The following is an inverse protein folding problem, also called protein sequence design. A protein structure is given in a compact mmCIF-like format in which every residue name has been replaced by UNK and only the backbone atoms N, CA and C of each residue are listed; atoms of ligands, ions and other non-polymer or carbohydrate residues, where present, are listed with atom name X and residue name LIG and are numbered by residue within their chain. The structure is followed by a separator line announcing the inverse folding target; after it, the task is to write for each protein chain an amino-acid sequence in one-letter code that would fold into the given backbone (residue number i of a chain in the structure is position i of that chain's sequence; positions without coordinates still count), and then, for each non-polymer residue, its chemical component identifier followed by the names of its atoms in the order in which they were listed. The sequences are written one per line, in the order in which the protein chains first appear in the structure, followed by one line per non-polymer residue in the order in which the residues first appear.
data_IF_438355089159
#
_entry.id   IF_438355089159
#
_cell.length_a   1.000
_cell.length_b   1.000
_cell.length_c   1.000
_cell.angle_alpha   90.00
_cell.angle_beta   90.00
_cell.angle_gamma   90.00
#
_symmetry.space_group_name_H-M   'P 1'
#
loop_
_entity.id
_entity.type
_entity.pdbx_description
1 polymer ?
#
# COMPACT_ATOMS: atom_id res chain seq x y z
N UNK A 1 -8.38 -14.38 27.14
CA UNK A 1 -9.18 -13.19 26.97
C UNK A 1 -9.92 -12.79 28.77
N UNK A 2 -10.94 -13.42 29.37
CA UNK A 2 -11.33 -13.30 30.34
C UNK A 2 -10.75 -12.94 31.40
N UNK A 3 -9.28 -13.76 31.86
CA UNK A 3 -8.57 -13.87 32.98
C UNK A 3 -7.79 -12.57 32.31
N UNK A 4 -7.86 -11.90 31.49
CA UNK A 4 -7.04 -10.95 31.11
C UNK A 4 -7.69 -9.54 31.04
N UNK A 5 -8.68 -9.10 31.28
CA UNK A 5 -9.92 -8.43 31.29
C UNK A 5 -10.12 -8.28 29.30
N UNK A 6 -9.95 -8.80 29.02
CA UNK A 6 -10.44 -9.43 27.25
C UNK A 6 -9.08 -8.46 26.51
N UNK A 7 -8.07 -8.04 27.02
CA UNK A 7 -6.24 -7.57 26.51
C UNK A 7 -5.08 -8.52 27.00
N UNK A 8 -4.95 -9.67 26.85
CA UNK A 8 -3.89 -10.54 27.07
C UNK A 8 -2.77 -9.72 26.76
N UNK A 9 -1.60 -9.99 27.40
CA UNK A 9 -0.30 -9.44 27.03
C UNK A 9 0.57 -10.69 25.96
N UNK A 10 1.42 -10.37 25.86
CA UNK A 10 1.94 -11.59 24.00
C UNK A 10 2.30 -12.40 25.82
N UNK A 11 3.62 -11.96 26.98
CA UNK A 11 4.01 -12.46 28.29
C UNK A 11 2.78 -13.68 28.01
N UNK A 12 1.66 -13.21 28.99
CA UNK A 12 0.18 -13.87 28.94
C UNK A 12 0.21 -15.12 28.43
N UNK A 13 -0.20 -14.72 26.98
CA UNK A 13 -0.34 -15.35 26.41
C UNK A 13 0.94 -16.81 26.20
N UNK A 14 2.07 -16.15 26.18
CA UNK A 14 3.04 -17.22 26.14
C UNK A 14 3.88 -17.98 27.15
N UNK A 15 3.29 -17.06 28.40
CA UNK A 15 3.21 -18.35 29.55
C UNK A 15 1.95 -19.49 28.97
N UNK A 16 1.06 -19.23 28.59
CA UNK A 16 -0.24 -19.80 28.51
C UNK A 16 0.55 -20.84 26.98
N UNK A 17 1.25 -20.85 26.40
CA UNK A 17 1.79 -21.91 24.83
C UNK A 17 0.97 -21.05 23.88
N UNK A 18 0.33 -20.02 24.44
CA UNK A 18 -0.13 -19.29 22.85
C UNK A 18 0.82 -18.17 22.28
N UNK A 19 0.10 -17.77 21.03
CA UNK A 19 0.93 -16.34 20.19
C UNK A 19 0.16 -15.70 19.82
N UNK A 20 0.01 -14.31 20.32
CA UNK A 20 -0.82 -13.22 19.78
C UNK A 20 -0.31 -12.89 18.72
N UNK A 21 -0.92 -12.98 17.60
CA UNK A 21 -0.43 -13.07 16.04
C UNK A 21 -1.20 -11.91 15.81
N UNK A 22 -2.63 -10.98 16.39
CA UNK A 22 -3.01 -9.97 16.06
C UNK A 22 -3.67 -9.21 17.55
N UNK A 23 -3.34 -8.21 18.08
CA UNK A 23 -3.59 -7.53 19.10
C UNK A 23 -4.13 -6.11 19.02
N UNK A 24 -5.25 -5.98 19.19
CA UNK A 24 -6.41 -4.28 19.36
C UNK A 24 -5.89 -3.60 18.17
N UNK A 25 -5.77 -4.38 17.09
CA UNK A 25 -5.96 -3.47 15.43
C UNK A 25 -7.01 -3.39 15.48
N UNK A 26 -7.11 -1.91 15.38
CA UNK A 26 -8.31 -1.53 14.20
C UNK A 26 -8.38 -0.76 13.18
N UNK A 27 -8.56 -1.04 12.12
CA UNK A 27 -8.67 -0.81 10.86
C UNK A 27 -9.76 -0.23 9.83
N UNK A 28 -9.78 0.16 8.45
CA UNK A 28 -11.06 0.76 7.62
C UNK A 28 -10.49 0.57 6.77
N UNK A 29 -10.67 -0.34 5.41
CA UNK A 29 -10.59 -0.06 4.18
C UNK A 29 -11.30 0.64 3.36
N UNK A 30 -11.54 1.96 3.03
CA UNK A 30 -12.28 2.82 2.05
C UNK A 30 -12.92 2.27 1.10
N UNK A 31 -13.97 2.49 -0.01
CA UNK A 31 -14.29 2.42 -0.55
C UNK A 31 -13.30 2.58 -2.29
N UNK A 32 -12.84 1.79 -3.10
CA UNK A 32 -11.72 1.93 -3.95
C UNK A 32 -10.51 2.39 -4.13
N UNK A 33 -10.15 1.86 -2.35
CA UNK A 33 -9.04 2.19 -1.76
C UNK A 33 -8.06 1.40 -1.60
N UNK A 34 -6.47 1.74 -2.08
CA UNK A 34 -5.81 0.11 -1.84
C UNK A 34 -4.91 0.19 -0.74
N UNK A 35 -5.94 -0.01 0.75
CA UNK A 35 -4.66 0.05 2.21
C UNK A 35 -3.59 -1.14 1.95
N UNK A 36 -2.59 -0.71 1.70
CA UNK A 36 -1.69 -1.75 2.22
C UNK A 36 -0.89 -1.96 3.48
N UNK A 37 -1.14 -3.37 4.12
CA UNK A 37 -0.19 -3.70 5.69
C UNK A 37 0.76 -4.02 5.41
N UNK A 38 1.85 -3.52 5.84
CA UNK A 38 3.03 -3.58 6.19
C UNK A 38 4.04 -4.22 7.05
N UNK A 39 5.05 -4.93 7.10
CA UNK A 39 5.82 -4.97 8.66
C UNK A 39 6.57 -6.24 8.12
N UNK A 40 7.41 -6.72 9.34
CA UNK A 40 8.39 -7.79 8.96
C UNK A 40 7.52 -9.31 9.38
N UNK A 41 8.41 -10.03 8.69
CA UNK A 41 7.71 -11.81 8.82
C UNK A 41 7.49 -11.72 10.00
N UNK A 42 6.39 -12.51 10.51
CA UNK A 42 5.73 -12.98 11.71
C UNK A 42 4.95 -11.73 12.47
N UNK A 43 5.07 -10.45 12.23
CA UNK A 43 4.17 -9.46 12.66
C UNK A 43 2.50 -9.29 12.67
N UNK A 44 1.86 -10.62 11.86
CA UNK A 44 0.70 -10.74 12.08
C UNK A 44 -0.14 -10.51 10.88
N UNK A 45 0.68 -10.17 9.75
CA UNK A 45 -0.17 -9.04 8.42
C UNK A 45 -1.58 -10.16 7.87
N UNK A 46 -0.71 -11.12 7.75
CA UNK A 46 -1.25 -12.64 6.84
C UNK A 46 -2.32 -12.98 8.02
N UNK A 47 -2.54 -13.29 9.32
CA UNK A 47 -3.01 -13.72 10.44
C UNK A 47 -4.39 -12.36 10.18
N UNK A 48 -4.34 -11.18 10.29
CA UNK A 48 -5.45 -10.29 9.66
C UNK A 48 -5.87 -10.56 8.32
N UNK A 49 -5.48 -10.29 7.41
CA UNK A 49 -6.41 -10.37 5.92
C UNK A 49 -7.16 -11.99 6.11
N UNK A 50 -6.51 -13.23 7.03
CA UNK A 50 -7.63 -14.09 7.09
C UNK A 50 -8.84 -13.85 8.20
N UNK A 51 -8.72 -13.28 8.95
CA UNK A 51 -9.48 -12.52 10.19
C UNK A 51 -10.63 -11.66 9.23
N UNK A 52 -9.96 -10.66 8.55
CA UNK A 52 -10.71 -9.97 7.64
C UNK A 52 -12.02 -10.54 6.82
N UNK A 53 -11.38 -11.77 6.17
CA UNK A 53 -12.08 -12.56 4.69
C UNK A 53 -12.53 -13.45 5.60
N UNK A 54 -12.62 -13.75 6.96
CA UNK A 54 -13.38 -14.72 7.97
C UNK A 54 -12.58 -16.15 7.43
N UNK A 55 -11.71 -16.40 7.31
CA UNK A 55 -10.95 -17.63 6.83
C UNK A 55 -10.70 -18.22 8.39
N UNK A 56 -10.41 -17.15 9.21
CA UNK A 56 -10.10 -17.45 10.54
C UNK A 56 -11.22 -16.91 11.25
N UNK A 57 -11.34 -17.18 12.84
CA UNK A 57 -12.18 -16.48 13.24
C UNK A 57 -11.71 -15.86 14.18
N UNK A 58 -11.96 -14.27 14.53
CA UNK A 58 -11.34 -13.36 15.72
C UNK A 58 -11.63 -13.90 16.72
N UNK A 59 -11.04 -14.07 17.59
CA UNK A 59 -10.65 -14.40 19.05
C UNK A 59 -11.85 -13.39 19.76
N UNK A 60 -11.40 -11.79 19.96
CA UNK A 60 -12.47 -11.03 19.95
C UNK A 60 -12.31 -10.00 18.84
N UNK A 61 -12.96 -8.74 18.86
CA UNK A 61 -13.42 -7.86 18.21
C UNK A 61 -14.79 -7.90 17.17
N UNK A 62 -14.86 -7.05 16.42
CA UNK A 62 -15.81 -6.91 15.55
C UNK A 62 -15.04 -6.83 14.11
N UNK A 63 -16.01 -7.64 13.05
CA UNK A 63 -15.73 -7.27 11.41
C UNK A 63 -16.87 -7.15 11.01
N UNK A 64 -16.59 -5.72 10.53
CA UNK A 64 -17.66 -5.22 9.41
C UNK A 64 -17.46 -5.38 7.60
N UNK A 65 -18.30 -5.49 7.25
CA UNK A 65 -18.14 -5.54 5.70
C UNK A 65 -19.69 -4.90 5.26
N UNK A 66 -19.01 -3.43 4.52
CA UNK A 66 -20.24 -2.60 4.45
C UNK A 66 -21.01 -1.98 5.83
N UNK A 67 -22.25 -1.70 5.91
CA UNK A 67 -22.79 -1.70 6.82
C UNK A 67 -23.31 -3.53 7.89
N UNK A 68 -23.11 -4.35 7.10
CA UNK A 68 -23.07 -5.08 7.60
C UNK A 68 -21.96 -6.31 9.02
N UNK A 69 -22.26 -6.13 10.00
CA UNK A 69 -21.26 -7.01 11.02
C UNK A 69 -20.94 -8.30 10.56
N UNK A 70 -20.01 -9.07 10.17
CA UNK A 70 -19.76 -10.62 9.44
C UNK A 70 -19.00 -11.36 10.82
N UNK A 71 -18.72 -11.09 12.11
CA UNK A 71 -18.33 -11.48 13.10
C UNK A 71 -18.74 -13.26 13.21
N UNK A 72 -19.72 -12.87 13.45
CA UNK A 72 -20.73 -14.26 14.46
C UNK A 72 -21.35 -14.80 13.11
N UNK A 73 -21.19 -14.64 11.59
CA UNK A 73 -21.66 -15.59 11.34
C UNK A 73 -21.68 -16.66 10.76
N UNK A 74 -22.21 -17.69 10.70
CA UNK A 74 -22.43 -19.15 10.36
C UNK A 74 -21.36 -19.48 8.88
N UNK A 75 -20.79 -20.77 8.90
CA UNK A 75 -20.27 -21.11 7.60
C UNK A 75 -21.07 -20.90 6.59
N UNK A 76 -22.52 -21.38 6.49
CA UNK A 76 -23.32 -21.02 5.50
C UNK A 76 -23.70 -19.60 5.04
N UNK A 77 -23.58 -18.27 5.78
CA UNK A 77 -24.49 -16.87 5.65
C UNK A 77 -23.11 -17.06 5.04
N UNK A 78 -21.66 -17.01 5.36
CA UNK A 78 -20.11 -16.43 4.75
C UNK A 78 -20.11 -17.19 3.23
N UNK A 79 -20.76 -18.54 2.94
CA UNK A 79 -20.49 -18.94 1.80
C UNK A 79 -20.75 -17.65 0.78
N UNK A 80 -22.17 -17.28 0.68
CA UNK A 80 -22.28 -16.15 -0.26
C UNK A 80 -21.23 -15.22 -0.32
N UNK A 81 -20.95 -14.50 0.88
CA UNK A 81 -20.02 -13.30 0.70
C UNK A 81 -19.02 -13.62 0.12
N UNK A 82 -18.65 -14.82 0.42
CA UNK A 82 -16.89 -15.26 -0.12
C UNK A 82 -17.41 -15.49 -1.63
N UNK A 83 -17.94 -16.42 -1.91
CA UNK A 83 -18.44 -16.51 -3.63
C UNK A 83 -18.59 -15.13 -4.13
N UNK A 84 -19.12 -13.81 -4.19
CA UNK A 84 -20.22 -13.27 -4.81
C UNK A 84 -18.81 -11.99 -4.84
N UNK A 85 -18.65 -11.47 -3.22
CA UNK A 85 -18.57 -10.40 -3.18
C UNK A 85 -16.63 -10.10 -2.27
N UNK A 86 -16.72 -11.07 -2.14
CA UNK A 86 -14.80 -11.12 -2.06
C UNK A 86 -13.98 -12.07 -2.73
N UNK A 87 -12.92 -11.39 -2.78
CA UNK A 87 -11.78 -12.32 -4.04
C UNK A 87 -10.38 -12.40 -3.09
N UNK A 88 -9.74 -13.43 -3.13
CA UNK A 88 -8.42 -13.72 -2.65
C UNK A 88 -7.50 -14.00 -3.23
N UNK A 89 -6.31 -13.49 -3.13
CA UNK A 89 -4.84 -13.90 -4.22
C UNK A 89 -3.81 -14.50 -3.02
N UNK A 90 -3.61 -15.59 -2.97
CA UNK A 90 -1.99 -16.29 -1.80
C UNK A 90 -1.16 -15.94 -2.80
N UNK A 91 -0.11 -15.80 -1.47
CA UNK A 91 1.80 -15.78 -1.65
C UNK A 91 2.02 -17.03 -2.39
N UNK A 92 1.64 -18.11 -2.00
CA UNK A 92 1.66 -18.99 -3.26
C UNK A 92 0.31 -19.11 -3.78
N UNK A 93 1.00 -19.11 -5.24
CA UNK A 93 -0.26 -18.78 -6.64
C UNK A 93 -1.75 -19.73 -6.17
N UNK A 94 -1.40 -20.68 -5.61
CA UNK A 94 -2.89 -21.97 -5.35
C UNK A 94 -3.33 -22.09 -6.56
N UNK A 95 -2.94 -22.36 -7.37
CA UNK A 95 -3.36 -22.95 -8.44
C UNK A 95 -3.25 -24.52 -8.64
N UNK A 96 -4.44 -24.92 -8.97
CA UNK A 96 -4.95 -26.30 -9.21
C UNK A 96 -3.93 -26.85 -10.61
N UNK A 97 -3.05 -27.94 -9.71
CA UNK A 97 -1.60 -28.24 -10.82
C UNK A 97 -2.13 -29.23 -11.87
N UNK A 98 -3.32 -30.29 -11.40
CA UNK A 98 -3.97 -30.95 -12.68
C UNK A 98 -5.27 -30.53 -13.20
N UNK A 99 -5.18 -28.62 -13.79
CA UNK A 99 -6.45 -28.05 -14.32
C UNK A 99 -5.19 -27.02 -15.20
N UNK A 100 -6.09 -27.18 -16.37
CA UNK A 100 -5.50 -25.83 -17.41
C UNK A 100 -5.61 -24.58 -16.52
N UNK A 101 -5.37 -23.74 -17.10
CA UNK A 101 -5.40 -22.23 -17.16
C UNK A 101 -6.97 -22.13 -17.07
N UNK A 102 -7.83 -22.11 -17.82
CA UNK A 102 -8.71 -21.92 -18.00
C UNK A 102 -9.90 -22.65 -17.18
N UNK A 103 -9.76 -23.55 -16.84
CA UNK A 103 -10.28 -24.48 -15.40
C UNK A 103 -9.83 -24.12 -14.37
N UNK A 104 -8.63 -23.38 -14.02
CA UNK A 104 -8.18 -22.84 -12.81
C UNK A 104 -9.32 -21.53 -13.05
N UNK A 105 -9.18 -20.24 -13.82
CA UNK A 105 -9.88 -18.84 -13.89
C UNK A 105 -11.08 -19.79 -13.69
N UNK A 106 -12.11 -20.35 -14.11
CA UNK A 106 -13.45 -20.64 -14.30
C UNK A 106 -13.57 -21.31 -12.93
N UNK A 107 -12.90 -21.97 -12.06
CA UNK A 107 -13.36 -22.45 -10.59
C UNK A 107 -14.06 -21.73 -9.62
N UNK A 108 -13.82 -20.46 -9.74
CA UNK A 108 -15.12 -19.95 -9.17
C UNK A 108 -16.44 -20.11 -9.15
N UNK A 109 -16.47 -19.98 -10.75
CA UNK A 109 -18.20 -19.64 -11.32
C UNK A 109 -18.37 -21.29 -11.36
N UNK A 110 -17.58 -22.22 -11.43
CA UNK A 110 -18.48 -23.61 -11.46
C UNK A 110 -18.82 -23.75 -10.37
N UNK A 111 -17.77 -23.31 -8.95
CA UNK A 111 -18.15 -23.48 -7.42
C UNK A 111 -20.04 -23.03 -7.44
N UNK A 112 -20.03 -21.53 -8.22
CA UNK A 112 -21.03 -20.55 -8.39
C UNK A 112 -22.10 -21.42 -9.09
N UNK A 113 -21.93 -22.56 -9.56
CA UNK A 113 -22.64 -23.50 -10.51
C UNK A 113 -23.39 -22.97 -12.24
N UNK A 114 -22.70 -22.28 -12.28
CA UNK A 114 -23.07 -21.44 -13.66
C UNK A 114 -22.63 -21.89 -14.41
N UNK A 115 -23.34 -22.62 -15.61
CA UNK A 115 -22.99 -23.45 -16.79
C UNK A 115 -21.68 -23.39 -17.70
N UNK A 116 -21.55 -24.20 -18.28
CA UNK A 116 -19.72 -24.93 -18.57
C UNK A 116 -19.71 -23.22 -19.73
N UNK A 117 -20.37 -23.31 -20.76
CA UNK A 117 -20.28 -22.58 -21.80
C UNK A 117 -20.60 -21.31 -21.21
N UNK A 118 -21.26 -20.58 -20.86
CA UNK A 118 -20.68 -19.39 -19.55
C UNK A 118 -19.37 -18.83 -19.10
N UNK A 119 -18.91 -19.72 -17.91
CA UNK A 119 -18.07 -19.73 -17.40
C UNK A 119 -16.80 -19.65 -17.67
N UNK A 120 -16.46 -20.68 -19.21
CA UNK A 120 -15.89 -20.33 -19.73
C UNK A 120 -15.43 -19.04 -20.34
N UNK A 121 -16.58 -18.60 -21.45
CA UNK A 121 -16.27 -17.38 -21.47
C UNK A 121 -16.16 -16.29 -21.15
N UNK A 122 -16.58 -16.40 -19.16
CA UNK A 122 -16.44 -15.38 -18.46
C UNK A 122 -14.78 -15.75 -18.26
N UNK A 123 -14.22 -16.53 -17.95
CA UNK A 123 -13.05 -17.12 -17.82
C UNK A 123 -12.05 -16.60 -19.04
N UNK A 124 -12.65 -16.49 -20.12
CA UNK A 124 -11.84 -15.84 -21.54
C UNK A 124 -11.58 -14.68 -21.18
N UNK A 125 -12.53 -13.52 -21.02
CA UNK A 125 -12.81 -12.77 -21.11
C UNK A 125 -11.76 -11.94 -19.88
N UNK A 126 -11.52 -12.95 -18.66
CA UNK A 126 -10.25 -12.30 -17.82
C UNK A 126 -9.16 -12.63 -17.80
N UNK A 127 -9.03 -14.09 -18.49
CA UNK A 127 -7.37 -14.36 -19.27
C UNK A 127 -6.92 -13.37 -20.33
N UNK A 128 -7.67 -12.72 -21.39
CA UNK A 128 -7.59 -11.65 -22.21
C UNK A 128 -7.14 -10.52 -21.38
N UNK A 129 -7.64 -10.14 -20.29
CA UNK A 129 -7.29 -8.83 -19.59
C UNK A 129 -6.33 -9.36 -18.42
N UNK A 130 -5.66 -10.42 -18.22
CA UNK A 130 -4.41 -10.41 -17.76
C UNK A 130 -3.27 -10.28 -18.74
N UNK A 131 -3.76 -10.40 -20.03
CA UNK A 131 -2.64 -10.82 -21.15
C UNK A 131 -2.02 -12.42 -20.72
N UNK A 132 -3.04 -13.54 -20.93
CA UNK A 132 -2.39 -14.51 -21.18
C UNK A 132 -3.23 -15.16 -22.20
N UNK A 133 -3.71 -14.50 -23.32
CA UNK A 133 -4.27 -15.26 -24.37
C UNK A 133 -3.77 -15.97 -25.06
N UNK A 134 -3.90 -17.65 -25.62
CA UNK A 134 -2.97 -18.54 -26.05
C UNK A 134 -2.51 -19.57 -25.22
N UNK A 135 -2.89 -19.16 -23.84
CA UNK A 135 -2.48 -19.65 -22.84
C UNK A 135 -3.47 -20.83 -21.86
N UNK A 136 -4.89 -20.98 -22.76
CA UNK A 136 -5.97 -21.02 -21.98
C UNK A 136 -5.74 -22.95 -21.42
N UNK A 137 -5.05 -23.41 -22.28
CA UNK A 137 -5.13 -24.93 -21.98
C UNK A 137 -4.02 -25.33 -21.09
N UNK A 138 -3.02 -24.27 -21.05
CA UNK A 138 -2.09 -24.28 -20.62
C UNK A 138 -2.04 -24.96 -18.97
N UNK A 139 -1.31 -26.10 -18.37
CA UNK A 139 -0.93 -26.34 -17.41
C UNK A 139 0.12 -25.23 -16.36
N UNK A 140 -0.43 -25.18 -15.39
CA UNK A 140 0.39 -24.47 -14.05
C UNK A 140 1.92 -24.44 -14.49
N UNK A 141 2.13 -26.02 -14.44
CA UNK A 141 4.07 -26.07 -14.38
C UNK A 141 4.34 -25.77 -16.01
N UNK A 142 3.19 -25.31 -16.69
CA UNK A 142 3.92 -25.38 -18.67
C UNK A 142 4.00 -23.26 -18.39
N UNK A 143 4.30 -22.83 -16.89
CA UNK A 143 4.36 -21.06 -17.10
C UNK A 143 5.37 -20.48 -16.31
N UNK A 144 6.07 -19.80 -16.74
CA UNK A 144 6.51 -18.41 -15.60
C UNK A 144 6.10 -18.39 -14.54
N UNK A 145 6.65 -18.10 -13.41
CA UNK A 145 5.87 -17.72 -11.67
C UNK A 145 5.06 -16.28 -12.61
N UNK A 146 5.61 -15.55 -13.19
CA UNK A 146 4.68 -14.02 -13.22
C UNK A 146 3.28 -14.64 -13.93
N UNK A 147 3.44 -15.13 -15.10
CA UNK A 147 2.55 -16.36 -15.50
C UNK A 147 1.40 -16.67 -14.67
N UNK A 148 2.04 -17.55 -13.42
CA UNK A 148 1.14 -18.28 -12.72
C UNK A 148 0.59 -17.33 -11.98
N UNK A 149 1.47 -16.17 -11.86
CA UNK A 149 0.69 -15.11 -10.66
C UNK A 149 -0.86 -14.33 -11.46
N UNK A 150 -0.53 -14.02 -12.99
CA UNK A 150 -1.31 -13.42 -13.47
C UNK A 150 -2.73 -14.62 -13.74
N UNK A 151 -2.37 -15.88 -13.68
CA UNK A 151 -3.76 -16.65 -13.68
C UNK A 151 -4.17 -16.80 -12.18
N UNK A 152 -3.69 -16.51 -11.25
CA UNK A 152 -4.40 -16.22 -9.99
C UNK A 152 -5.17 -15.05 -9.73
N UNK A 153 -4.42 -13.97 -9.77
CA UNK A 153 -5.24 -12.97 -10.40
C UNK A 153 -6.29 -13.28 -10.96
N UNK A 154 -6.51 -13.47 -12.50
CA UNK A 154 -7.64 -13.66 -13.25
C UNK A 154 -8.71 -14.48 -12.45
N UNK A 155 -8.53 -15.55 -11.88
CA UNK A 155 -8.96 -15.86 -11.03
C UNK A 155 -9.81 -15.45 -10.13
N UNK A 156 -9.37 -15.08 -9.55
CA UNK A 156 -9.81 -13.87 -8.49
C UNK A 156 -10.77 -13.03 -8.82
N UNK A 157 -10.80 -12.60 -10.01
CA UNK A 157 -11.34 -11.16 -10.52
C UNK A 157 -12.68 -12.06 -11.30
N UNK A 158 -12.83 -13.18 -11.31
CA UNK A 158 -13.68 -13.93 -12.67
C UNK A 158 -14.93 -13.79 -12.31
N UNK A 159 -14.86 -13.51 -10.74
CA UNK A 159 -15.79 -13.35 -9.63
C UNK A 159 -16.44 -11.97 -9.38
N UNK A 160 -16.05 -10.80 -10.13
CA UNK A 160 -16.32 -9.47 -10.02
C UNK A 160 -16.22 -9.15 -8.57
N UNK A 161 -15.00 -9.37 -7.27
CA UNK A 161 -15.26 -9.38 -6.05
C UNK A 161 -15.50 -7.81 -5.52
N UNK A 162 -16.26 -7.65 -5.03
CA UNK A 162 -16.48 -5.73 -4.31
C UNK A 162 -14.90 -5.50 -3.58
N UNK A 163 -14.69 -6.31 -2.23
CA UNK A 163 -12.99 -6.15 -1.99
C UNK A 163 -12.05 -7.41 -2.36
N UNK A 164 -11.09 -7.26 -2.72
CA UNK A 164 -9.78 -8.00 -2.70
C UNK A 164 -8.73 -8.30 -1.88
N UNK A 165 -8.33 -9.45 -1.59
CA UNK A 165 -7.77 -9.38 -0.57
C UNK A 165 -6.59 -10.22 -1.20
N UNK A 166 -4.78 -9.12 -1.23
CA UNK A 166 -3.77 -9.61 -2.16
C UNK A 166 -2.73 -10.40 -0.46
N UNK A 167 -2.50 -11.02 -0.66
CA UNK A 167 -1.45 -11.94 0.91
C UNK A 167 -0.02 -11.81 0.05
N UNK A 168 0.72 -10.83 -0.08
CA UNK A 168 2.10 -10.82 -0.75
C UNK A 168 1.97 -11.67 -2.20
N UNK A 169 1.30 -10.59 -2.86
CA UNK A 169 1.21 -11.33 -4.45
C UNK A 169 2.43 -11.08 -5.11
N UNK A 170 3.37 -10.58 -4.98
CA UNK A 170 4.66 -10.75 -5.84
C UNK A 170 6.03 -10.83 -5.35
N UNK A 171 5.73 -11.57 -3.89
CA UNK A 171 6.82 -11.55 -3.40
C UNK A 171 7.59 -12.69 -3.46
N UNK A 172 7.21 -13.36 -3.87
CA UNK A 172 7.87 -15.27 -5.05
C UNK A 172 8.62 -14.53 -6.58
N UNK A 173 8.78 -13.59 -6.65
CA UNK A 173 8.63 -13.07 -8.84
C UNK A 173 10.24 -12.48 -8.44
N UNK A 174 10.67 -12.36 -9.32
CA UNK A 174 12.08 -11.66 -9.51
C UNK A 174 12.01 -10.60 -10.01
N UNK A 175 12.80 -9.57 -9.44
CA UNK A 175 12.68 -7.96 -9.26
C UNK A 175 12.38 -7.25 -10.53
N UNK A 176 12.92 -7.55 -12.08
CA UNK A 176 11.90 -7.30 -13.22
C UNK A 176 10.60 -7.82 -13.21
N UNK A 177 10.10 -8.79 -13.55
CA UNK A 177 8.85 -9.87 -13.49
C UNK A 177 7.79 -9.03 -12.63
N UNK A 178 8.58 -8.57 -10.96
CA UNK A 178 7.58 -7.76 -9.87
C UNK A 178 7.40 -7.01 -10.74
N UNK A 179 8.37 -6.05 -10.94
CA UNK A 179 7.93 -4.40 -11.27
C UNK A 179 6.83 -4.68 -12.69
N UNK A 180 6.80 -5.45 -13.55
CA UNK A 180 5.81 -5.59 -14.68
C UNK A 180 4.51 -6.57 -13.99
N UNK A 181 4.69 -6.78 -13.68
CA UNK A 181 3.54 -6.98 -12.69
C UNK A 181 2.95 -6.27 -11.83
N UNK A 182 3.40 -5.26 -10.93
CA UNK A 182 2.68 -4.03 -10.28
C UNK A 182 2.15 -2.89 -11.51
N UNK A 183 3.17 -2.74 -12.46
CA UNK A 183 2.24 -2.17 -13.45
C UNK A 183 0.73 -2.15 -13.95
N UNK A 184 1.14 -3.78 -14.44
CA UNK A 184 -0.42 -4.48 -14.77
C UNK A 184 -1.43 -4.30 -14.01
N UNK A 185 -1.09 -4.35 -12.30
CA UNK A 185 -1.83 -4.18 -11.09
C UNK A 185 -2.62 -2.88 -11.19
N UNK A 186 -1.55 -1.52 -11.34
CA UNK A 186 -1.69 -0.63 -11.56
C UNK A 186 -3.48 -0.26 -12.18
N UNK A 187 -2.79 -0.76 -13.75
CA UNK A 187 -3.71 -0.46 -15.27
C UNK A 187 -5.17 -1.01 -14.66
N UNK A 188 -4.69 -2.57 -14.47
CA UNK A 188 -6.27 -3.09 -13.96
C UNK A 188 -7.21 -2.72 -12.88
N UNK A 189 -6.35 -1.60 -11.92
CA UNK A 189 -6.96 -1.48 -10.72
C UNK A 189 -7.74 0.09 -11.03
N UNK A 190 -7.01 0.76 -12.19
CA UNK A 190 -7.69 1.91 -12.71
C UNK A 190 -8.60 1.78 -13.64
N UNK A 191 -8.85 0.42 -13.77
CA UNK A 191 -10.10 0.07 -14.70
C UNK A 191 -11.36 -0.62 -13.64
N UNK A 192 -11.14 -0.92 -12.79
CA UNK A 192 -11.82 -2.29 -12.21
C UNK A 192 -12.32 -1.37 -11.02
N UNK A 193 -11.65 -0.55 -9.86
CA UNK A 193 -11.69 0.87 -8.98
C UNK A 193 -12.88 -0.17 -8.07
N UNK A 194 -11.75 -1.59 -7.65
CA UNK A 194 -12.31 -2.22 -6.41
C UNK A 194 -11.60 -1.66 -5.31
N UNK A 195 -12.05 -2.32 -3.79
CA UNK A 195 -11.13 -2.05 -2.66
C UNK A 195 -10.79 -2.73 -2.24
N UNK A 196 -9.35 -2.61 -1.62
CA UNK A 196 -7.85 -3.44 -2.17
C UNK A 196 -7.37 -3.77 -0.42
N UNK A 197 -7.09 -4.48 0.07
CA UNK A 197 -5.80 -4.80 1.30
C UNK A 197 -5.06 -5.87 0.28
N UNK A 198 -4.29 -5.10 0.29
CA UNK A 198 -2.74 -5.60 0.00
C UNK A 198 -1.75 -5.81 1.21
N UNK A 199 -1.04 -6.93 1.22
CA UNK A 199 -0.01 -7.11 2.34
C UNK A 199 1.30 -7.15 1.36
N UNK A 200 2.38 -6.66 1.44
CA UNK A 200 3.82 -6.49 1.28
C UNK A 200 4.56 -6.38 2.50
N UNK A 201 6.01 -7.12 2.65
CA UNK A 201 6.91 -6.49 3.20
C UNK A 201 7.93 -5.39 2.80
N UNK A 202 7.70 -4.75 1.69
CA UNK A 202 8.53 -4.16 0.57
C UNK A 202 7.98 -2.60 0.76
N UNK A 203 8.37 -1.64 1.26
CA UNK A 203 8.16 -0.26 1.65
C UNK A 203 7.86 0.53 0.16
N UNK A 204 9.03 -0.09 -0.95
CA UNK A 204 8.76 0.99 -2.41
C UNK A 204 7.22 0.04 -3.23
N UNK A 205 7.15 -1.17 -2.85
CA UNK A 205 6.01 -1.89 -3.41
C UNK A 205 4.45 -1.00 -2.73
N UNK A 206 4.68 -0.84 -1.17
CA UNK A 206 3.63 0.03 -0.42
C UNK A 206 3.32 1.07 -1.54
N UNK A 207 4.37 2.26 -1.10
CA UNK A 207 4.30 3.08 -1.58
C UNK A 207 4.05 3.83 -3.04
N UNK A 208 4.30 2.48 -3.84
CA UNK A 208 3.94 2.42 -5.23
C UNK A 208 2.43 2.45 -5.52
N UNK A 209 1.87 1.33 -4.80
CA UNK A 209 0.52 0.78 -4.89
C UNK A 209 -0.45 1.54 -3.85
N UNK A 210 -0.27 1.55 -2.91
CA UNK A 210 -0.95 1.91 -1.80
C UNK A 210 -1.12 3.75 -1.87
N UNK A 211 -2.50 3.51 -1.41
CA UNK A 211 -3.28 4.89 -1.22
C UNK A 211 -3.14 5.26 0.48
N UNK A 212 -3.02 4.47 1.24
CA UNK A 212 -2.52 4.06 2.46
C UNK A 212 -1.48 3.31 2.95
N UNK A 213 -0.92 3.37 3.68
CA UNK A 213 -0.31 2.37 5.13
C UNK A 213 -0.48 2.33 6.03
N UNK A 214 -0.83 0.94 6.48
CA UNK A 214 -1.01 0.29 7.71
C UNK A 214 0.55 -0.39 8.04
N UNK A 215 1.36 0.04 8.95
CA UNK A 215 2.67 -0.45 9.29
C UNK A 215 2.21 -1.42 10.49
N UNK A 216 2.42 -2.73 10.74
CA UNK A 216 2.52 -3.72 12.05
C UNK A 216 3.65 -3.78 12.45
N UNK A 217 3.48 -4.38 13.72
CA UNK A 217 4.81 -4.95 14.33
C UNK A 217 4.28 -5.79 15.38
N UNK A 218 4.84 -6.78 15.98
CA UNK A 218 4.17 -7.91 17.22
C UNK A 218 2.67 -7.82 17.44
N UNK A 219 1.98 -7.73 16.02
CA UNK A 219 0.50 -7.99 16.06
C UNK A 219 -0.10 -6.16 16.30
N UNK A 220 0.40 -5.72 16.29
CA UNK A 220 -0.51 -4.42 16.34
C UNK A 220 -0.03 -3.66 15.22
N UNK A 221 -1.18 -2.54 14.69
CA UNK A 221 -0.70 -1.66 13.77
C UNK A 221 -0.31 -0.68 14.86
N UNK A 222 1.37 -0.20 14.37
CA UNK A 222 1.95 1.01 15.22
C UNK A 222 1.79 2.12 14.07
N UNK A 223 1.29 2.27 13.30
CA UNK A 223 1.11 3.55 12.09
C UNK A 223 0.23 3.41 11.14
N UNK A 224 -0.62 4.44 10.53
CA UNK A 224 -1.83 4.22 9.81
C UNK A 224 -1.69 5.31 9.10
N UNK A 225 -1.45 5.50 7.93
CA UNK A 225 -1.23 7.08 7.21
C UNK A 225 -0.83 6.55 5.51
N UNK A 226 -1.14 7.83 4.90
CA UNK A 226 -0.47 7.96 3.57
C UNK A 226 0.89 8.11 3.82
N UNK A 227 1.67 7.41 2.08
CA UNK A 227 3.32 6.99 2.04
C UNK A 227 3.79 8.42 2.73
N UNK A 228 3.21 9.52 2.20
CA UNK A 228 3.68 11.15 2.45
C UNK A 228 3.56 11.33 4.59
N UNK A 229 2.53 10.91 5.25
CA UNK A 229 2.50 11.12 6.74
C UNK A 229 3.93 10.29 6.99
N UNK A 230 3.64 8.99 6.86
CA UNK A 230 4.72 8.02 7.16
C UNK A 230 6.39 8.47 6.85
N UNK A 231 6.58 8.86 5.59
CA UNK A 231 7.77 9.56 5.60
C UNK A 231 8.18 10.64 6.37
N UNK A 232 7.62 11.64 6.47
CA UNK A 232 7.76 13.04 7.45
C UNK A 232 7.28 13.18 8.66
N UNK A 233 6.73 11.55 9.43
CA UNK A 233 6.38 11.80 10.33
C UNK A 233 6.05 10.55 11.08
N UNK A 234 7.35 9.72 11.10
CA UNK A 234 7.40 8.18 11.64
C UNK A 234 7.18 8.39 13.10
N UNK A 235 5.91 7.16 13.30
CA UNK A 235 5.54 7.29 14.36
C UNK A 235 6.56 6.83 16.00
N UNK A 236 7.64 5.94 15.28
CA UNK A 236 8.41 5.63 16.51
C UNK A 236 10.34 5.25 15.15
N UNK A 237 10.60 4.79 16.07
CA UNK A 237 11.95 4.23 15.51
C UNK A 237 12.27 3.36 14.87
N UNK A 238 11.16 2.59 14.75
CA UNK A 238 10.82 1.17 14.14
C UNK A 238 10.66 1.63 12.69
N UNK A 239 9.49 2.62 12.90
CA UNK A 239 9.00 3.09 11.16
C UNK A 239 9.86 4.07 10.30
N UNK A 240 10.95 5.00 11.36
CA UNK A 240 12.50 5.43 10.92
C UNK A 240 12.66 4.81 9.90
N UNK A 241 13.35 3.40 10.85
CA UNK A 241 14.19 2.41 10.24
C UNK A 241 13.55 1.94 9.43
N UNK A 242 12.40 1.50 8.84
CA UNK A 242 11.57 1.03 7.97
C UNK A 242 11.49 1.77 6.66
N UNK A 243 11.47 2.89 7.06
CA UNK A 243 11.53 4.16 6.17
C UNK A 243 12.72 4.84 5.43
N UNK A 244 13.71 4.01 6.14
CA UNK A 244 15.09 4.88 5.88
C UNK A 244 15.28 4.98 4.28
N UNK A 245 15.18 4.11 3.15
CA UNK A 245 15.67 3.67 2.35
C UNK A 245 14.54 4.09 1.34
N UNK A 246 13.76 4.89 1.58
CA UNK A 246 12.14 5.27 0.68
C UNK A 246 12.66 6.00 -0.27
N UNK A 247 12.28 5.87 -1.62
CA UNK A 247 12.62 7.08 -2.38
C UNK A 247 11.54 8.20 -2.20
N UNK A 248 12.13 9.21 -1.45
CA UNK A 248 11.63 10.44 -0.54
C UNK A 248 11.14 11.34 -1.93
N UNK A 249 12.03 11.39 -2.66
CA UNK A 249 11.95 12.02 -4.13
C UNK A 249 10.44 12.23 -5.10
N UNK A 250 10.26 10.50 -4.99
CA UNK A 250 9.05 10.35 -5.75
C UNK A 250 7.81 10.26 -4.98
N UNK A 251 8.20 10.40 -3.56
CA UNK A 251 7.06 10.58 -2.90
C UNK A 251 6.37 11.85 -1.84
N UNK A 252 7.09 12.73 -1.44
CA UNK A 252 7.07 13.74 -0.88
C UNK A 252 7.09 15.09 -2.27
N UNK A 253 5.93 15.13 -1.89
CA UNK A 253 5.13 16.79 -2.91
C UNK A 253 6.08 18.48 -2.12
N UNK A 254 6.34 18.91 -3.22
CA UNK A 254 7.02 20.09 -2.68
C UNK A 254 6.05 21.06 -1.42
N UNK A 255 4.69 20.99 -1.59
CA UNK A 255 4.25 21.46 -0.55
C UNK A 255 4.22 20.81 1.23
N UNK A 256 5.07 19.15 1.57
CA UNK A 256 5.61 19.06 2.32
C UNK A 256 6.53 19.42 2.90
N UNK A 257 7.75 20.15 2.18
CA UNK A 257 8.69 21.00 2.62
C UNK A 257 8.99 22.22 2.63
N UNK A 258 7.83 23.19 2.05
CA UNK A 258 7.43 24.46 1.55
C UNK A 258 7.57 25.18 2.43
N UNK A 259 8.22 26.69 3.01
CA UNK A 259 7.92 27.75 3.41
C UNK A 259 6.88 28.29 3.46
N UNK A 260 5.48 27.91 3.89
CA UNK A 260 4.45 28.83 3.56
C UNK A 260 3.83 30.23 4.03
N UNK A 261 3.82 30.70 2.91
CA UNK A 261 3.27 32.20 3.03
C UNK A 261 2.19 32.64 4.29
N UNK A 262 2.73 33.15 5.30
CA UNK A 262 1.37 32.95 6.06
C UNK A 262 0.34 34.52 5.27
N UNK A 263 -0.33 33.92 4.97
CA UNK A 263 -1.66 35.15 4.57
C UNK A 263 -1.32 36.44 5.56
N UNK A 264 -1.46 37.58 4.84
CA UNK A 264 -2.16 38.57 6.06
C UNK A 264 -3.11 38.63 6.92
N UNK A 265 -2.52 38.24 8.08
CA UNK A 265 -3.88 38.36 8.80
C UNK A 265 -3.99 37.62 10.20
N UNK A 266 -3.00 36.36 10.20
CA UNK A 266 -3.19 36.06 11.59
C UNK A 266 -2.00 35.02 12.23
N UNK A 267 -1.93 36.39 13.14
CA UNK A 267 -0.40 36.08 14.60
C UNK A 267 0.09 36.85 14.51
N UNK A 268 0.34 38.00 16.09
CA UNK A 268 1.20 38.64 16.17
C UNK A 268 2.40 38.45 16.99
N UNK A 269 3.20 38.70 15.91
CA UNK A 269 4.91 39.45 16.51
C UNK A 269 5.60 39.27 14.98
N UNK A 270 5.39 40.71 14.68
CA UNK A 270 6.54 41.06 13.81
C UNK A 270 8.24 41.37 14.18
N UNK A 271 8.87 40.37 13.32
CA UNK A 271 10.23 40.37 13.31
C UNK A 271 10.16 40.57 11.41
N UNK A 272 10.71 41.47 11.35
CA UNK A 272 10.96 42.09 9.93
C UNK A 272 11.67 40.64 9.12
N UNK A 273 10.61 39.79 8.40
CA UNK A 273 11.49 38.80 7.45
C UNK A 273 11.61 39.70 6.21
N UNK A 274 12.77 39.35 5.42
CA UNK A 274 13.89 39.94 4.57
C UNK A 274 12.89 39.81 3.74
N UNK A 275 13.05 41.21 2.84
CA UNK A 275 12.22 41.43 1.87
C UNK A 275 12.72 40.71 0.66
N UNK A 276 11.31 39.51 0.35
CA UNK A 276 11.73 37.96 -0.60
C UNK A 276 11.93 38.89 -2.49
N UNK A 277 13.49 38.91 -2.27
CA UNK A 277 13.66 39.09 -4.04
C UNK A 277 13.16 38.35 -4.39
N UNK A 278 12.10 38.75 -5.52
CA UNK A 278 11.37 38.09 -6.76
C UNK A 278 12.21 37.17 -7.05
N UNK A 279 11.99 35.92 -6.79
CA UNK A 279 13.42 34.85 -7.26
C UNK A 279 13.35 34.01 -8.95
N UNK A 280 14.63 34.58 -9.61
CA UNK A 280 14.57 34.00 -10.58
C UNK A 280 14.64 32.40 -10.84
N UNK A 281 13.59 32.24 -11.59
CA UNK A 281 13.37 30.90 -12.27
C UNK A 281 11.80 30.79 -12.47
N UNK A 282 11.51 29.73 -13.61
CA UNK A 282 9.86 28.71 -13.37
C UNK A 282 9.80 28.21 -12.06
N UNK A 283 8.20 28.93 -11.39
CA UNK A 283 7.59 28.26 -10.07
C UNK A 283 7.38 27.13 -10.07
N UNK A 284 7.87 26.41 -9.26
CA UNK A 284 7.24 25.09 -9.12
C UNK A 284 5.43 24.96 -8.25
N UNK A 285 5.01 23.82 -8.75
CA UNK A 285 3.65 23.51 -8.29
C UNK A 285 3.71 22.68 -6.73
N UNK A 286 3.12 23.16 -5.77
CA UNK A 286 2.67 22.87 -4.73
C UNK A 286 2.72 21.15 -4.37
N UNK A 287 1.51 21.08 -5.70
CA UNK A 287 0.95 19.20 -5.74
C UNK A 287 2.44 18.13 -6.20
N UNK A 288 3.19 18.68 -6.78
CA UNK A 288 4.40 18.06 -7.68
C UNK A 288 5.15 17.40 -6.79
N UNK A 289 5.92 16.25 -7.38
CA UNK A 289 6.62 15.41 -6.18
C UNK A 289 8.05 16.33 -6.23
N UNK A 290 9.55 15.90 -5.07
CA UNK A 290 10.18 16.73 -5.32
C UNK A 290 11.34 16.52 -6.16
N UNK A 291 11.39 15.32 -7.10
CA UNK A 291 12.22 14.73 -8.21
C UNK A 291 11.70 15.47 -9.21
N UNK A 292 10.64 16.31 -9.60
CA UNK A 292 9.65 16.51 -10.80
C UNK A 292 10.02 17.96 -10.57
N UNK A 293 10.56 18.81 -9.61
CA UNK A 293 10.50 20.11 -8.97
C UNK A 293 12.10 20.16 -8.86
N UNK A 294 12.86 18.94 -8.70
CA UNK A 294 14.45 19.09 -8.79
C UNK A 294 15.16 19.84 -9.61
N UNK A 295 14.65 19.35 -10.85
CA UNK A 295 15.33 19.92 -12.56
C UNK A 295 14.94 21.54 -12.26
N UNK A 296 13.90 21.74 -12.01
CA UNK A 296 13.72 23.56 -11.70
C UNK A 296 14.48 23.79 -10.96
N UNK A 297 14.97 23.57 -9.61
CA UNK A 297 15.43 24.49 -8.41
C UNK A 297 16.97 24.48 -8.62
N UNK A 298 16.91 23.09 -9.29
CA UNK A 298 18.35 22.64 -9.91
C UNK A 298 18.83 24.01 -10.89
N UNK A 299 18.38 24.11 -12.01
CA UNK A 299 18.39 24.90 -12.92
C UNK A 299 18.65 26.26 -12.94
N UNK A 300 17.51 26.75 -12.20
CA UNK A 300 17.12 27.79 -12.22
C UNK A 300 18.42 28.49 -11.62
N UNK A 301 19.78 28.51 -10.74
CA UNK A 301 20.92 28.49 -9.97
C UNK A 301 20.17 29.52 -9.17
N UNK A 302 19.03 29.94 -8.54
CA UNK A 302 18.80 30.07 -7.38
C UNK A 302 18.91 29.51 -5.94
N UNK A 303 18.42 30.74 -5.03
CA UNK A 303 18.94 29.80 -3.95
C UNK A 303 17.44 29.66 -3.40
N UNK A 304 16.46 30.37 -3.67
CA UNK A 304 15.17 29.70 -3.61
C UNK A 304 14.23 29.74 -4.73
N UNK A 305 13.07 29.52 -4.69
CA UNK A 305 11.99 28.99 -5.63
C UNK A 305 10.79 29.47 -5.16
N UNK A 306 9.87 30.24 -6.46
CA UNK A 306 8.40 30.23 -5.72
C UNK A 306 7.48 28.94 -5.87
N UNK A 307 6.62 28.76 -4.66
CA UNK A 307 6.13 27.94 -5.14
C UNK A 307 4.61 28.22 -5.17
N UNK A 308 3.10 27.63 -6.63
CA UNK A 308 1.97 27.87 -6.68
C UNK A 308 1.76 27.37 -6.38
N UNK A 309 0.28 27.04 -6.18
CA UNK A 309 -1.25 26.21 -6.25
C UNK A 309 -1.80 25.86 -7.82
N UNK A 310 -2.14 25.14 -7.85
CA UNK A 310 -2.75 24.58 -8.72
C UNK A 310 -3.61 25.97 -10.18
N UNK A 311 -3.94 27.29 -9.25
CA UNK A 311 -4.27 27.98 -9.88
C UNK A 311 -2.90 29.24 -9.81
N UNK A 312 -1.76 28.70 -9.65
CA UNK A 312 -0.95 29.71 -10.68
C UNK A 312 -0.72 30.68 -8.96
N UNK A 313 -1.00 30.71 -7.99
CA UNK A 313 -1.39 31.34 -6.52
C UNK A 313 -0.50 31.26 -5.49
N UNK A 314 0.81 32.33 -5.44
CA UNK A 314 2.31 31.75 -4.78
C UNK A 314 1.40 31.38 -3.37
N UNK A 315 1.76 29.83 -2.78
CA UNK A 315 1.83 29.62 -1.27
C UNK A 315 2.53 29.81 -0.71
N UNK A 316 3.92 29.49 -1.07
CA UNK A 316 5.31 29.17 -0.34
C UNK A 316 6.09 29.69 -1.30
N UNK A 317 7.62 29.29 -0.31
CA UNK A 317 8.70 29.13 -1.14
C UNK A 317 9.66 28.05 -0.60
N UNK A 318 10.56 27.73 -1.66
CA UNK A 318 10.73 26.51 -1.73
C UNK A 318 12.84 26.72 -1.59
N UNK A 319 13.25 26.34 -0.90
CA UNK A 319 14.95 26.31 -0.55
C UNK A 319 15.34 25.53 -0.81
N UNK A 320 16.53 25.83 -2.13
CA UNK A 320 17.70 24.38 -2.35
C UNK A 320 18.10 23.63 -1.58
N UNK A 321 18.67 24.09 -0.22
CA UNK A 321 18.87 23.68 0.57
C UNK A 321 18.15 22.82 1.25
N UNK A 322 16.14 23.08 2.02
CA UNK A 322 15.73 22.23 2.09
C UNK A 322 15.37 21.24 1.14
N UNK A 323 14.93 21.44 -0.12
CA UNK A 323 14.83 20.35 -1.12
C UNK A 323 15.98 18.99 -1.13
N UNK A 324 17.73 19.68 -1.13
CA UNK A 324 18.57 18.78 -0.88
C UNK A 324 18.56 18.13 0.44
N UNK A 325 18.45 18.46 1.68
CA UNK A 325 18.15 17.77 2.98
C UNK A 325 17.25 16.68 2.96
N UNK A 326 15.84 17.10 2.17
CA UNK A 326 14.78 16.21 2.12
C UNK A 326 15.18 15.16 0.90
N UNK A 327 15.81 15.23 0.20
CA UNK A 327 15.86 14.00 -0.98
C UNK A 327 16.91 13.19 -0.46
N UNK A 328 17.95 13.98 0.04
CA UNK A 328 19.33 13.07 1.11
C UNK A 328 19.55 13.97 2.52
N UNK A 329 19.19 13.03 3.34
CA UNK A 329 18.67 13.27 4.71
C UNK A 329 20.10 12.82 5.28
N UNK A 330 20.84 11.83 4.93
CA UNK A 330 21.69 11.01 5.49
C UNK A 330 22.96 11.51 5.03
N UNK A 331 23.50 12.68 4.16
CA UNK A 331 24.48 13.15 3.65
C UNK A 331 24.90 14.57 4.33
N UNK A 332 23.76 15.20 4.64
CA UNK A 332 23.84 16.41 5.48
C UNK A 332 24.74 16.18 6.94
N UNK A 333 24.86 15.15 7.64
CA UNK A 333 25.04 14.82 8.91
C UNK A 333 26.62 14.67 9.12
N UNK A 334 27.54 14.45 7.89
CA UNK A 334 28.70 14.07 8.10
C UNK A 334 29.95 15.57 7.69
N UNK A 335 29.03 16.95 8.08
CA UNK A 335 30.12 18.06 7.82
C UNK A 335 29.97 18.74 9.31
N UNK A 336 30.17 18.56 10.44
CA UNK A 336 30.78 18.74 11.28
C UNK A 336 31.87 18.65 11.63
N UNK A 337 32.70 20.19 11.07
CA UNK A 337 34.16 20.44 11.24
C UNK A 337 34.74 19.54 12.73
N UNK A 338 35.46 19.01 12.61
CA UNK A 338 36.70 18.24 13.02
C UNK A 338 37.05 19.62 14.12
N UNK A 339 36.53 20.26 14.91
CA UNK A 339 37.25 20.65 16.23
C UNK A 339 38.34 20.50 16.81
N UNK A 340 39.58 20.60 16.21
CA UNK A 340 40.85 20.50 16.70
C UNK A 340 40.99 20.82 18.32
N UNK A 341 41.51 19.76 18.99
CA UNK A 341 41.94 19.90 20.62
C UNK A 341 43.24 19.16 20.28
N UNK A 342 43.93 20.40 20.65
CA UNK A 342 45.31 20.65 21.28
C UNK A 342 44.88 20.91 22.80
#
# INVERSE_FOLDING_TARGET
MARHGGVPSPEACAAEGMVAAVRDVSLQVHTNEILVVMGLSGSGKSTLIRCLSRLFQPTAGAVHFGDREITHLTERQLIPLRRYEMGMVFQNFGLLPNRTVIENVALPLEVRRIARVERERLAYDKIELVGLQGREQYFPRELSGGQQQRVGIARSLVTDPDVWFLDEPFSALDPLIRRDMQDEFLRLQAQLRKSILFITHDFDEAVRLGDRIAIMRDGEVVQDGTPQQILTHPADDYVRQFTRDAPRGSVLQVRAIMEAIDQPGSGPSAEPRPSYEVVAGEPVRADETLNTAAHRVLESGAATVDVVDAGGVRVGYLERSRLLQALFPDDVSETEPAEAQR
#
